data_IF_072529920205
#
_entry.id   IF_072529920205
#
_cell.length_a   1.000
_cell.length_b   1.000
_cell.length_c   1.000
_cell.angle_alpha   90.00
_cell.angle_beta   90.00
_cell.angle_gamma   90.00
#
_symmetry.space_group_name_H-M   'P 1'
#
loop_
_entity.id
_entity.type
_entity.pdbx_description
1 polymer ?
#
# COMPACT_ATOMS: atom_id res chain seq x y z
N UNK A 1 -90.94 34.57 -1.45
CA UNK A 1 -90.77 34.95 -2.89
C UNK A 1 -89.59 34.53 -2.78
N UNK A 2 -88.24 34.54 -3.18
CA UNK A 2 -87.04 35.12 -3.51
C UNK A 2 -85.91 33.71 -3.63
N UNK A 3 -85.59 33.65 -4.90
CA UNK A 3 -84.72 32.89 -5.47
C UNK A 3 -83.66 32.97 -4.87
N UNK A 4 -83.09 31.72 -4.99
CA UNK A 4 -81.57 31.42 -4.31
C UNK A 4 -81.01 31.40 -5.76
N UNK A 5 -79.98 31.97 -5.89
CA UNK A 5 -78.69 31.88 -7.32
C UNK A 5 -77.49 30.92 -6.42
N UNK A 6 -77.39 29.79 -7.07
CA UNK A 6 -75.88 28.56 -6.43
C UNK A 6 -74.88 29.21 -7.70
N UNK A 7 -74.45 29.97 -6.69
CA UNK A 7 -72.49 30.32 -7.66
C UNK A 7 -72.23 28.62 -7.93
N UNK A 8 -71.70 27.78 -8.62
CA UNK A 8 -70.42 26.91 -8.81
C UNK A 8 -69.21 27.48 -8.74
N UNK A 9 -68.64 27.12 -8.43
CA UNK A 9 -67.09 27.72 -7.90
C UNK A 9 -66.14 26.67 -9.16
N UNK A 10 -65.62 26.83 -10.09
CA UNK A 10 -65.24 25.76 -10.53
C UNK A 10 -63.38 25.69 -10.04
N UNK A 11 -63.57 24.90 -9.16
CA UNK A 11 -61.79 24.90 -8.71
C UNK A 11 -61.07 23.95 -9.77
N UNK A 12 -60.15 25.06 -10.72
CA UNK A 12 -58.83 24.41 -11.77
C UNK A 12 -57.99 24.18 -10.53
N UNK A 13 -57.86 22.39 -10.77
CA UNK A 13 -56.74 21.40 -10.15
C UNK A 13 -55.65 21.80 -10.87
N UNK A 14 -54.30 22.67 -10.89
CA UNK A 14 -53.31 22.12 -12.26
C UNK A 14 -52.27 20.93 -11.17
N UNK A 15 -52.65 20.15 -12.15
CA UNK A 15 -51.45 19.19 -11.93
C UNK A 15 -49.84 19.47 -12.32
N UNK A 16 -49.30 20.14 -11.22
CA UNK A 16 -47.51 20.45 -11.60
C UNK A 16 -47.11 19.32 -11.28
N UNK A 17 -46.47 18.65 -12.91
CA UNK A 17 -46.27 17.23 -13.24
C UNK A 17 -44.41 17.86 -12.95
N UNK A 18 -44.08 17.34 -11.34
CA UNK A 18 -42.50 17.47 -11.13
C UNK A 18 -41.85 16.39 -11.84
N UNK A 19 -41.02 16.80 -12.66
CA UNK A 19 -39.70 15.88 -13.91
C UNK A 19 -38.83 15.96 -12.78
N UNK A 20 -38.56 15.11 -11.97
CA UNK A 20 -37.26 14.62 -11.39
C UNK A 20 -36.77 13.72 -12.40
N UNK A 21 -35.63 14.75 -13.04
CA UNK A 21 -34.24 14.42 -13.96
C UNK A 21 -33.54 13.46 -12.91
N UNK A 22 -33.58 12.35 -12.45
CA UNK A 22 -32.54 11.47 -11.86
C UNK A 22 -30.70 11.96 -12.93
N UNK A 23 -30.71 12.66 -12.54
CA UNK A 23 -29.07 13.12 -12.67
C UNK A 23 -27.83 11.41 -11.92
N UNK A 24 -28.17 10.08 -13.06
CA UNK A 24 -27.41 9.43 -12.79
C UNK A 24 -25.94 9.57 -13.20
N UNK A 25 -25.03 10.22 -11.75
CA UNK A 25 -23.74 10.72 -11.39
C UNK A 25 -23.16 9.66 -11.58
N UNK A 26 -21.74 9.64 -12.56
CA UNK A 26 -20.79 8.53 -12.57
C UNK A 26 -20.45 8.72 -11.21
N UNK A 27 -20.81 8.44 -10.09
CA UNK A 27 -19.10 8.75 -8.75
C UNK A 27 -17.70 7.48 -9.40
N UNK A 28 -17.28 8.90 -9.97
CA UNK A 28 -15.82 8.80 -10.11
C UNK A 28 -15.17 7.98 -8.48
N UNK A 29 -15.00 7.11 -8.39
CA UNK A 29 -13.99 6.50 -7.08
C UNK A 29 -12.86 7.45 -7.53
N UNK A 30 -12.53 8.94 -6.23
CA UNK A 30 -10.75 9.15 -6.29
C UNK A 30 -10.07 8.33 -6.33
N UNK A 31 -8.91 8.85 -6.28
CA UNK A 31 -8.05 7.93 -6.95
C UNK A 31 -7.68 7.66 -5.63
N UNK A 32 -7.48 6.09 -5.52
CA UNK A 32 -7.00 5.74 -3.35
C UNK A 32 -5.30 6.24 -3.70
N UNK A 33 -5.48 6.83 -2.89
CA UNK A 33 -4.02 7.66 -2.73
C UNK A 33 -3.42 6.31 -1.82
N UNK A 34 -2.05 6.20 -2.25
CA UNK A 34 -1.13 5.24 -1.63
C UNK A 34 -0.71 5.92 -0.01
N UNK A 35 -0.58 5.10 1.06
CA UNK A 35 -0.56 5.64 2.60
C UNK A 35 0.35 7.30 2.45
N UNK A 36 0.14 8.05 2.58
CA UNK A 36 0.83 9.16 2.73
C UNK A 36 1.64 8.81 4.16
N UNK A 37 2.91 8.25 3.91
CA UNK A 37 3.89 8.34 5.45
C UNK A 37 3.75 9.31 5.99
N UNK A 38 2.93 9.72 6.85
CA UNK A 38 3.06 10.79 7.51
C UNK A 38 4.24 10.68 8.03
N UNK A 39 4.98 11.56 8.09
CA UNK A 39 6.20 11.56 8.59
C UNK A 39 6.13 12.63 9.46
N UNK A 40 6.18 11.91 10.59
CA UNK A 40 6.79 12.70 12.33
C UNK A 40 7.93 13.80 11.65
N UNK A 41 7.50 14.81 12.74
CA UNK A 41 7.98 15.51 12.59
C UNK A 41 9.79 15.39 12.63
N UNK A 42 10.50 15.26 11.37
CA UNK A 42 12.05 14.82 11.01
C UNK A 42 12.75 15.86 12.33
N UNK A 43 13.20 14.79 12.46
CA UNK A 43 14.47 14.99 13.78
C UNK A 43 15.20 16.09 12.33
N UNK A 44 15.81 16.68 13.23
CA UNK A 44 17.04 18.57 12.56
C UNK A 44 17.92 17.36 12.08
N UNK A 45 17.60 16.84 11.14
CA UNK A 45 19.09 16.19 10.32
C UNK A 45 20.31 17.27 9.63
N UNK A 46 21.14 17.22 10.01
CA UNK A 46 22.37 18.05 9.43
C UNK A 46 22.23 18.13 8.06
N UNK A 47 22.94 19.13 7.65
CA UNK A 47 22.80 19.52 6.21
C UNK A 47 23.83 17.98 5.60
N UNK A 48 25.31 17.93 6.25
CA UNK A 48 25.89 16.79 5.97
C UNK A 48 25.10 15.36 5.56
N UNK A 49 23.99 14.87 6.98
CA UNK A 49 24.08 13.56 7.06
C UNK A 49 23.24 13.93 6.08
N UNK A 50 21.91 14.38 5.29
CA UNK A 50 20.87 14.62 3.97
C UNK A 50 21.78 14.80 2.93
N UNK A 51 22.86 15.42 2.60
CA UNK A 51 23.97 14.93 1.98
C UNK A 51 23.95 13.87 1.33
N UNK A 52 24.67 13.21 2.56
CA UNK A 52 25.22 11.68 2.64
C UNK A 52 23.73 10.82 2.65
N UNK A 53 22.99 11.18 2.73
CA UNK A 53 21.62 10.31 2.77
C UNK A 53 21.29 10.13 1.21
N UNK A 54 21.12 11.23 0.37
CA UNK A 54 20.63 11.34 -0.90
C UNK A 54 21.69 11.15 -1.84
N UNK A 55 23.13 11.14 -1.23
CA UNK A 55 24.01 10.50 -2.33
C UNK A 55 24.23 9.01 -1.70
N UNK A 56 23.45 8.51 -0.81
CA UNK A 56 23.42 6.82 -0.62
C UNK A 56 22.20 6.63 -1.58
N UNK A 57 21.21 7.02 -1.59
CA UNK A 57 19.60 6.46 -2.18
C UNK A 57 20.23 6.52 -3.64
N UNK A 58 20.91 7.86 -3.60
CA UNK A 58 21.48 7.52 -5.85
C UNK A 58 22.40 6.53 -5.89
N UNK A 59 23.13 5.59 -5.19
CA UNK A 59 23.70 4.78 -5.41
C UNK A 59 22.80 3.19 -5.13
N UNK A 60 21.82 3.53 -4.22
CA UNK A 60 20.79 2.19 -4.06
C UNK A 60 19.82 2.29 -5.45
N UNK A 61 19.82 3.31 -6.05
CA UNK A 61 19.04 3.40 -7.07
C UNK A 61 19.81 2.80 -8.27
N UNK A 62 21.12 3.44 -8.20
CA UNK A 62 22.18 2.73 -8.99
C UNK A 62 22.36 0.92 -8.78
N UNK A 63 21.71 0.16 -7.95
CA UNK A 63 22.32 -0.83 -7.52
C UNK A 63 23.59 -1.34 -6.95
N UNK A 64 23.93 -0.03 -6.82
CA UNK A 64 25.82 0.01 -6.50
C UNK A 64 25.44 -0.23 -4.47
N UNK A 65 24.53 -1.57 -4.34
CA UNK A 65 24.48 -1.46 -2.93
C UNK A 65 25.64 -1.43 -1.50
N UNK A 66 26.79 -2.07 -1.84
CA UNK A 66 28.33 -1.77 -1.32
C UNK A 66 28.60 -0.46 -0.96
N UNK A 67 28.40 0.41 -2.06
CA UNK A 67 28.47 2.18 -1.72
C UNK A 67 27.91 2.62 -0.76
N UNK A 68 26.40 1.93 -0.85
CA UNK A 68 25.36 2.83 -0.52
C UNK A 68 25.48 2.09 0.76
N UNK A 69 26.00 1.02 1.68
CA UNK A 69 25.86 0.59 2.70
C UNK A 69 26.74 1.57 3.27
N UNK A 70 28.24 1.92 2.96
CA UNK A 70 29.23 2.79 3.68
C UNK A 70 28.41 4.00 3.69
N UNK A 71 27.67 4.40 2.56
CA UNK A 71 27.27 6.16 3.44
C UNK A 71 26.27 5.81 4.45
N UNK A 72 25.61 5.08 4.22
CA UNK A 72 24.31 4.80 5.23
C UNK A 72 24.95 4.53 6.48
N UNK A 73 25.55 3.71 6.87
CA UNK A 73 26.51 3.58 8.14
C UNK A 73 26.39 4.92 8.86
N UNK A 74 27.16 5.74 7.95
CA UNK A 74 28.13 7.10 8.12
C UNK A 74 26.51 7.74 8.65
N UNK A 75 25.60 7.67 7.84
CA UNK A 75 24.54 8.21 8.17
C UNK A 75 23.64 8.00 9.54
N UNK A 76 23.81 6.65 9.75
CA UNK A 76 23.16 5.83 11.16
C UNK A 76 24.47 6.59 12.53
N UNK A 77 25.56 6.58 12.23
CA UNK A 77 26.44 6.94 13.01
C UNK A 77 25.77 8.52 13.71
N UNK A 78 25.46 9.27 12.98
CA UNK A 78 24.91 10.32 13.27
C UNK A 78 23.66 10.59 13.19
N UNK A 79 22.82 9.95 13.13
CA UNK A 79 21.05 9.90 12.99
C UNK A 79 20.31 8.54 13.54
N UNK A 80 20.57 7.81 15.04
CA UNK A 80 20.65 6.79 15.33
C UNK A 80 19.07 6.46 15.87
N UNK A 81 18.12 7.74 15.83
CA UNK A 81 16.88 7.41 16.93
C UNK A 81 15.94 7.65 15.15
N UNK A 82 16.81 7.61 13.96
CA UNK A 82 15.77 7.83 12.40
C UNK A 82 16.12 6.14 12.27
N UNK A 83 15.18 5.54 11.65
CA UNK A 83 14.35 4.43 11.33
C UNK A 83 14.66 4.22 10.03
N UNK A 84 14.85 5.14 8.98
CA UNK A 84 14.40 5.41 7.75
C UNK A 84 15.91 4.73 7.22
N UNK A 85 17.27 4.85 7.86
CA UNK A 85 18.85 4.58 6.95
C UNK A 85 18.84 3.29 7.37
N UNK A 86 18.38 2.46 8.65
CA UNK A 86 18.10 1.44 9.14
C UNK A 86 17.51 0.68 7.96
N UNK A 87 15.84 0.55 7.74
CA UNK A 87 15.07 -0.03 6.25
C UNK A 87 15.91 0.14 5.19
N UNK A 88 16.61 1.19 4.78
CA UNK A 88 17.62 0.46 3.58
C UNK A 88 18.64 0.13 3.89
N UNK A 89 19.22 0.21 4.46
CA UNK A 89 20.38 -0.65 5.37
C UNK A 89 20.10 -2.25 4.85
N UNK A 90 18.91 -2.90 5.85
CA UNK A 90 18.19 -4.07 5.75
C UNK A 90 17.59 -3.87 3.89
N UNK A 91 17.30 -3.30 2.92
CA UNK A 91 16.76 -3.37 1.85
C UNK A 91 18.41 -3.58 1.02
N UNK A 92 19.54 -3.00 1.24
CA UNK A 92 20.84 -3.30 0.63
C UNK A 92 21.24 -4.47 0.82
N UNK A 93 21.40 -4.88 1.93
CA UNK A 93 22.02 -5.80 2.63
C UNK A 93 20.92 -7.32 2.39
N UNK A 94 19.74 -7.28 2.00
CA UNK A 94 18.84 -8.10 1.47
C UNK A 94 19.21 -8.40 -0.09
N UNK A 95 19.45 -7.24 -1.10
CA UNK A 95 19.20 -7.42 -2.06
C UNK A 95 21.12 -7.90 -2.79
N UNK A 96 22.46 -8.09 -1.84
CA UNK A 96 23.23 -8.39 -1.56
C UNK A 96 23.14 -10.01 -1.02
N UNK A 97 22.06 -10.53 -0.41
CA UNK A 97 21.99 -11.79 -0.05
C UNK A 97 22.62 -12.16 1.13
N UNK A 98 23.21 -10.71 2.11
CA UNK A 98 23.25 -10.80 3.82
C UNK A 98 22.09 -10.74 4.99
N UNK A 99 21.03 -12.22 4.63
CA UNK A 99 20.20 -11.91 4.84
C UNK A 99 20.03 -11.65 6.77
N UNK A 100 21.14 -12.21 7.28
CA UNK A 100 21.33 -11.97 8.92
C UNK A 100 21.58 -10.46 8.77
N UNK A 101 22.09 -9.47 8.17
CA UNK A 101 22.49 -8.18 8.51
C UNK A 101 21.06 -7.49 7.73
N UNK A 102 20.55 -8.16 6.94
CA UNK A 102 19.11 -7.21 6.56
C UNK A 102 17.96 -7.28 7.72
N UNK A 103 17.58 -8.50 8.54
CA UNK A 103 16.86 -9.12 9.38
C UNK A 103 17.29 -8.06 10.99
N UNK A 104 18.99 -7.66 11.18
CA UNK A 104 19.06 -7.03 12.51
C UNK A 104 18.69 -5.41 12.03
N UNK A 105 19.04 -4.90 10.70
CA UNK A 105 19.03 -3.82 10.81
C UNK A 105 17.13 -3.21 10.11
N UNK A 106 16.25 -4.45 9.81
CA UNK A 106 14.87 -4.09 10.02
C UNK A 106 14.41 -4.11 11.11
N UNK A 107 14.77 -5.01 12.07
CA UNK A 107 14.46 -5.19 13.85
C UNK A 107 14.68 -3.90 14.53
N UNK A 108 16.22 -2.93 14.28
CA UNK A 108 16.52 -1.98 14.43
C UNK A 108 15.36 -0.71 14.41
N UNK A 109 15.01 -0.79 12.80
CA UNK A 109 14.06 0.12 12.15
C UNK A 109 12.47 0.04 12.99
N UNK A 110 12.18 -1.04 13.07
CA UNK A 110 11.00 -1.53 13.66
C UNK A 110 11.16 -1.08 15.18
N UNK A 111 12.20 -1.43 16.14
CA UNK A 111 12.09 -1.33 17.22
C UNK A 111 11.99 0.66 17.59
N UNK A 112 12.92 1.54 16.48
CA UNK A 112 12.71 2.56 16.27
C UNK A 112 11.04 3.28 16.35
N UNK A 113 10.25 2.74 15.19
CA UNK A 113 9.33 2.93 14.57
C UNK A 113 7.80 1.59 14.29
N UNK A 114 7.50 1.07 15.14
CA UNK A 114 6.94 -0.67 14.90
C UNK A 114 6.12 -0.67 13.96
N UNK A 115 5.31 0.63 13.41
CA UNK A 115 4.48 0.59 12.61
C UNK A 115 4.86 1.23 11.15
N UNK A 116 6.04 1.25 10.72
CA UNK A 116 6.86 2.06 9.91
C UNK A 116 6.43 0.59 8.20
N UNK A 117 5.53 1.41 7.59
CA UNK A 117 5.02 0.44 6.58
C UNK A 117 5.97 0.00 5.74
N UNK A 118 7.06 0.59 5.03
CA UNK A 118 7.97 0.10 4.65
C UNK A 118 9.07 -1.08 4.80
N UNK A 119 9.06 -0.26 6.58
CA UNK A 119 10.19 -2.13 7.17
C UNK A 119 9.61 -2.96 7.32
N UNK A 120 8.48 -3.32 7.89
CA UNK A 120 7.51 -4.16 7.77
C UNK A 120 6.98 -4.98 6.36
N UNK A 121 6.62 -3.91 5.50
CA UNK A 121 7.06 -4.57 4.25
C UNK A 121 8.08 -5.60 3.71
N UNK A 122 9.38 -5.01 4.15
CA UNK A 122 10.88 -5.14 3.76
C UNK A 122 11.14 -6.32 4.65
N UNK A 123 10.39 -6.51 5.91
CA UNK A 123 10.68 -7.71 7.12
C UNK A 123 9.62 -8.90 6.56
N UNK A 124 8.49 -8.74 6.50
CA UNK A 124 7.58 -9.28 5.39
C UNK A 124 8.31 -10.17 3.88
N UNK A 125 8.79 -9.56 3.39
CA UNK A 125 9.89 -10.42 2.22
C UNK A 125 10.97 -11.03 2.79
N UNK A 126 11.72 -10.51 3.42
CA UNK A 126 12.77 -11.54 4.23
C UNK A 126 12.10 -12.48 4.62
N UNK A 127 11.00 -12.39 5.44
CA UNK A 127 10.58 -13.76 6.19
C UNK A 127 10.21 -14.67 5.02
N UNK A 128 9.69 -13.75 3.57
CA UNK A 128 9.34 -15.15 2.85
C UNK A 128 10.47 -15.55 2.19
N UNK A 129 12.01 -15.11 1.57
CA UNK A 129 13.08 -15.23 1.85
C UNK A 129 13.80 -16.56 2.56
N UNK A 130 13.54 -16.53 3.32
CA UNK A 130 14.17 -17.56 4.52
C UNK A 130 13.84 -18.74 4.54
N UNK A 131 12.05 -18.57 4.15
CA UNK A 131 10.94 -19.83 4.23
C UNK A 131 9.86 -19.83 5.58
N UNK A 132 10.18 -18.46 6.45
CA UNK A 132 9.27 -18.50 7.50
C UNK A 132 7.62 -17.71 6.65
N UNK A 133 7.15 -18.67 5.62
CA UNK A 133 5.90 -18.07 5.54
C UNK A 133 4.52 -17.68 6.21
N UNK A 134 4.41 -18.13 7.46
CA UNK A 134 3.58 -17.95 8.13
C UNK A 134 3.54 -16.57 9.13
N UNK A 135 5.25 -16.14 9.37
CA UNK A 135 5.50 -14.74 9.37
C UNK A 135 5.35 -13.87 8.89
N UNK A 136 5.79 -14.43 7.52
CA UNK A 136 5.42 -13.52 6.49
C UNK A 136 3.81 -12.63 6.32
N UNK A 137 2.80 -13.91 6.31
CA UNK A 137 1.33 -13.88 6.23
C UNK A 137 0.83 -12.92 7.04
N UNK A 138 1.48 -13.11 8.23
CA UNK A 138 0.77 -12.92 9.66
C UNK A 138 1.04 -11.19 9.68
N UNK A 139 2.43 -10.56 9.06
CA UNK A 139 3.35 -9.20 9.00
C UNK A 139 2.42 -8.68 8.10
N UNK A 140 2.54 -9.11 6.70
CA UNK A 140 1.57 -8.33 5.67
C UNK A 140 0.39 -8.34 5.91
N UNK A 141 -1.00 -9.19 6.62
CA UNK A 141 -2.30 -8.89 7.07
C UNK A 141 -2.28 -8.15 8.28
N UNK A 142 -1.70 -7.65 9.27
CA UNK A 142 -1.51 -6.88 9.97
C UNK A 142 -0.99 -5.05 9.47
N UNK A 143 -0.09 -5.46 8.32
CA UNK A 143 -0.11 -4.28 7.40
C UNK A 143 -1.06 -3.70 6.62
N UNK A 144 -1.37 -4.23 6.37
CA UNK A 144 -2.82 -4.26 5.30
C UNK A 144 -4.26 -3.52 6.17
N UNK A 145 -4.58 -4.65 7.52
CA UNK A 145 -5.59 -4.06 8.65
C UNK A 145 -5.44 -2.51 9.12
N UNK A 146 -3.93 -2.09 8.82
CA UNK A 146 -3.54 -0.54 9.34
C UNK A 146 -3.58 0.32 8.10
N UNK A 147 -3.34 -0.26 6.72
CA UNK A 147 -3.11 0.27 5.71
C UNK A 147 -4.21 -0.30 4.40
N UNK A 148 -5.00 -0.30 4.32
CA UNK A 148 -5.82 -1.19 3.24
C UNK A 148 -5.57 -1.04 1.93
N UNK A 149 -4.92 0.22 1.19
CA UNK A 149 -4.63 0.80 0.34
C UNK A 149 -3.18 0.51 0.07
N UNK A 150 -2.85 -0.32 0.38
CA UNK A 150 -1.16 -0.05 0.25
C UNK A 150 -1.09 -1.33 -1.11
N UNK A 151 -0.85 -1.32 -2.31
CA UNK A 151 -0.92 -2.01 -3.08
C UNK A 151 0.33 -2.92 -3.17
N UNK A 152 1.80 -2.14 -3.50
CA UNK A 152 2.84 -3.19 -2.93
C UNK A 152 2.59 -4.49 -1.74
N UNK A 153 1.52 -4.09 -0.83
CA UNK A 153 2.36 -5.10 0.34
C UNK A 153 0.81 -6.31 -0.10
N UNK A 154 -0.47 -5.85 -0.83
CA UNK A 154 -1.65 -6.61 -1.77
C UNK A 154 -0.33 -7.57 -2.69
N UNK A 155 -0.11 -7.01 -3.81
CA UNK A 155 0.84 -7.78 -4.95
C UNK A 155 2.00 -8.92 -3.85
N UNK A 156 2.57 -8.41 -2.66
CA UNK A 156 3.47 -9.53 -2.01
C UNK A 156 2.38 -10.81 -1.22
N UNK A 157 1.69 -10.04 -0.75
CA UNK A 157 0.92 -11.34 0.04
C UNK A 157 0.20 -12.24 -1.43
N UNK A 158 -0.49 -11.52 -2.04
CA UNK A 158 -0.97 -12.22 -3.47
C UNK A 158 0.40 -13.41 -4.27
N UNK A 159 1.07 -12.96 -4.10
CA UNK A 159 2.80 -13.74 -4.31
C UNK A 159 2.71 -14.91 -3.71
N UNK A 160 2.65 -14.48 -2.01
CA UNK A 160 3.02 -15.49 -0.82
C UNK A 160 2.00 -16.72 -0.94
N UNK A 161 0.84 -16.42 -0.80
CA UNK A 161 -0.60 -17.13 -1.15
C UNK A 161 -0.35 -18.00 -2.14
N UNK A 162 -0.12 -17.61 -3.47
CA UNK A 162 0.07 -18.49 -4.63
C UNK A 162 0.97 -19.32 -5.12
N UNK A 163 1.89 -18.71 -4.45
CA UNK A 163 3.69 -19.55 -4.77
C UNK A 163 3.91 -20.66 -3.42
N UNK A 164 3.74 -20.05 -2.38
CA UNK A 164 4.23 -21.02 -1.34
C UNK A 164 3.42 -21.66 -0.56
N UNK A 165 2.08 -20.88 -0.58
CA UNK A 165 1.01 -21.32 0.64
C UNK A 165 -0.19 -22.29 -0.25
N UNK A 166 -0.04 -21.82 -1.56
CA UNK A 166 -0.95 -22.56 -2.70
C UNK A 166 -2.56 -22.18 -2.08
N UNK A 167 -2.68 -20.99 -1.62
CA UNK A 167 -4.04 -20.44 -0.80
C UNK A 167 -4.44 -19.52 -2.11
N UNK A 168 -5.42 -20.74 -3.27
CA UNK A 168 -5.61 -19.49 -4.31
C UNK A 168 -6.51 -18.62 -4.32
N UNK A 169 -7.83 -18.43 -3.28
CA UNK A 169 -8.60 -17.23 -2.92
C UNK A 169 -8.19 -16.45 -2.25
N UNK A 170 -6.99 -16.62 -1.41
CA UNK A 170 -6.07 -15.28 -0.76
C UNK A 170 -5.56 -14.77 -2.06
N UNK A 171 -4.97 -15.67 -2.61
CA UNK A 171 -4.03 -14.78 -4.22
C UNK A 171 -5.01 -13.99 -4.93
N UNK A 172 -5.99 -15.00 -5.23
CA UNK A 172 -7.30 -13.92 -6.64
C UNK A 172 -7.03 -12.81 -5.60
N UNK A 173 -7.95 -12.77 -4.24
CA UNK A 173 -8.40 -11.59 -4.30
C UNK A 173 -7.36 -10.15 -4.14
N UNK A 174 -5.86 -10.85 -3.70
CA UNK A 174 -5.02 -9.67 -3.23
C UNK A 174 -4.34 -9.48 -4.68
N UNK A 175 -4.12 -10.28 -5.83
CA UNK A 175 -4.05 -9.90 -6.88
C UNK A 175 -5.26 -9.05 -7.94
N UNK A 176 -6.51 -9.38 -7.66
CA UNK A 176 -7.43 -8.19 -8.24
C UNK A 176 -7.34 -6.70 -7.38
N UNK A 177 -7.14 -6.81 -5.79
CA UNK A 177 -7.06 -5.13 -5.31
C UNK A 177 -5.53 -4.86 -6.44
N UNK A 178 -4.78 -5.58 -6.14
CA UNK A 178 -3.57 -4.98 -6.63
C UNK A 178 -3.84 -4.46 -8.00
N UNK A 179 -3.79 -5.60 -8.94
CA UNK A 179 -4.47 -5.06 -10.08
C UNK A 179 -5.52 -3.80 -10.73
N UNK A 180 -6.66 -3.82 -10.00
CA UNK A 180 -7.90 -2.47 -9.91
C UNK A 180 -6.62 -1.30 -9.08
N UNK A 181 -5.77 -0.92 -8.42
CA UNK A 181 -5.04 -0.16 -8.06
C UNK A 181 -3.59 0.17 -9.07
N UNK A 182 -3.09 -0.47 -9.76
CA UNK A 182 -2.25 -0.33 -10.05
C UNK A 182 -2.24 -1.19 -11.91
N UNK A 183 -3.51 -0.36 -12.77
CA UNK A 183 -3.50 -0.94 -14.15
C UNK A 183 -2.72 -1.38 -15.16
N UNK A 184 -1.72 -0.37 -14.78
CA UNK A 184 -0.38 -0.43 -16.08
C UNK A 184 -0.02 -2.05 -15.54
N UNK A 185 0.55 -2.20 -14.69
CA UNK A 185 0.79 -3.58 -14.25
C UNK A 185 0.56 -4.88 -15.27
N UNK A 186 0.55 -4.88 -16.38
CA UNK A 186 0.40 -5.75 -17.15
C UNK A 186 0.15 -7.39 -17.18
N UNK A 187 1.64 -7.87 -15.89
CA UNK A 187 2.14 -8.85 -15.67
C UNK A 187 0.73 -9.81 -14.32
N UNK A 188 0.08 -8.90 -13.49
CA UNK A 188 -0.08 -9.07 -12.94
C UNK A 188 -1.86 -9.92 -13.51
N UNK A 189 -2.53 -8.86 -14.51
CA UNK A 189 -3.59 -9.63 -15.13
C UNK A 189 -3.16 -11.23 -15.62
N UNK A 190 -2.55 -11.78 -15.76
CA UNK A 190 -1.91 -13.12 -16.23
C UNK A 190 -2.00 -13.47 -14.91
N UNK A 191 -1.27 -13.20 -13.91
CA UNK A 191 -1.57 -14.32 -12.69
C UNK A 191 -3.15 -14.37 -11.64
N UNK A 192 -4.04 -13.34 -12.15
CA UNK A 192 -5.20 -13.54 -11.79
C UNK A 192 -5.82 -14.18 -12.46
N UNK A 193 -5.88 -14.28 -14.08
CA UNK A 193 -5.92 -15.35 -14.68
C UNK A 193 -5.53 -17.13 -14.39
N UNK A 194 -4.84 -17.37 -14.15
CA UNK A 194 -3.99 -18.36 -14.00
C UNK A 194 -4.64 -18.81 -12.62
N UNK A 195 -4.42 -18.03 -11.77
CA UNK A 195 -5.17 -18.34 -10.43
C UNK A 195 -7.04 -18.70 -10.79
N UNK A 196 -7.53 -17.93 -11.51
CA UNK A 196 -8.77 -17.93 -11.37
C UNK A 196 -9.34 -19.48 -12.58
N UNK A 197 -8.21 -19.48 -13.18
CA UNK A 197 -8.27 -21.50 -13.96
C UNK A 197 -8.11 -22.36 -12.94
N UNK A 198 -6.94 -22.06 -12.19
CA UNK A 198 -6.55 -23.12 -10.71
C UNK A 198 -7.70 -23.07 -9.87
N UNK A 199 -8.57 -22.05 -9.67
CA UNK A 199 -10.06 -22.45 -9.05
C UNK A 199 -11.03 -22.58 -9.51
N UNK A 200 -10.76 -23.39 -11.09
CA UNK A 200 -12.05 -23.63 -11.92
C UNK A 200 -13.32 -22.30 -12.25
N UNK A 201 -12.75 -21.47 -12.08
CA UNK A 201 -13.61 -19.76 -11.96
C UNK A 201 -13.57 -19.50 -13.51
#
# INVERSE_FOLDING_TARGET
>A
MMREEKSTLTRIISVSIVVTVVLSGCVSNPPKEEPKVETKPTIAVSPEVRTDFDAAMALMKAEEYKKGIELLDKVVEKSQNNPVPYVNLGIAHAKLGNLKAAEENLKLALSLEPDHPVANNEYGLLYRKTGRFGEARQLYEKLLAKYPYYPLVHKNLGILCDIYLRDYECALREYEFYSGAMPEDKDVKKWVADVQRRLGK
#
